data_IF_597016352989
#
_entry.id   IF_597016352989
#
_cell.length_a   1.000
_cell.length_b   1.000
_cell.length_c   1.000
_cell.angle_alpha   90.00
_cell.angle_beta   90.00
_cell.angle_gamma   90.00
#
_symmetry.space_group_name_H-M   'P 1'
#
loop_
_entity.id
_entity.type
_entity.pdbx_description
1 polymer ?
#
# COMPACT_ATOMS: atom_id res chain seq x y z
N UNK A 1 9.87 5.35 13.23
CA UNK A 1 9.88 4.44 12.35
C UNK A 1 8.71 5.08 11.33
N UNK A 2 8.51 4.64 10.15
CA UNK A 2 8.08 5.48 9.27
C UNK A 2 6.92 4.74 8.79
N UNK A 3 5.12 5.43 9.56
CA UNK A 3 4.13 4.37 8.82
C UNK A 3 3.26 5.25 8.11
N UNK A 4 2.76 5.09 6.81
CA UNK A 4 2.05 5.45 5.68
C UNK A 4 0.92 4.89 5.75
N UNK A 5 -0.06 5.81 5.64
CA UNK A 5 -1.36 5.75 5.59
C UNK A 5 -2.42 6.34 4.14
N UNK A 6 -3.19 5.27 3.63
CA UNK A 6 -4.32 5.61 2.88
C UNK A 6 -5.61 4.98 2.70
N UNK A 7 -6.28 6.04 2.70
CA UNK A 7 -8.01 5.71 2.70
C UNK A 7 -8.51 4.67 1.44
N UNK A 8 -8.55 3.74 1.42
CA UNK A 8 -8.50 2.85 -0.11
C UNK A 8 -10.63 2.85 0.00
N UNK A 9 -11.06 2.72 -1.02
CA UNK A 9 -12.33 2.14 -1.12
C UNK A 9 -12.85 0.65 -0.47
N UNK A 10 -11.63 0.49 -0.14
CA UNK A 10 -12.20 -1.35 0.19
C UNK A 10 -11.18 -1.13 1.46
N UNK A 11 -10.84 -0.60 2.44
CA UNK A 11 -10.67 -0.26 3.39
C UNK A 11 -9.26 0.22 3.38
N UNK A 12 -8.60 0.44 4.69
CA UNK A 12 -7.71 1.23 4.69
C UNK A 12 -6.36 0.47 5.33
N UNK A 13 -5.10 0.91 4.22
CA UNK A 13 -4.20 0.41 3.67
C UNK A 13 -3.08 1.06 4.84
N UNK A 14 -1.78 0.76 4.85
CA UNK A 14 -0.85 1.18 5.51
C UNK A 14 0.48 0.33 5.00
N UNK A 15 1.85 0.63 4.84
CA UNK A 15 2.87 0.80 4.43
C UNK A 15 3.57 0.79 5.92
N UNK A 16 4.04 0.20 6.51
CA UNK A 16 5.20 -0.27 7.62
C UNK A 16 6.53 -0.62 7.63
N UNK A 17 7.34 -0.04 7.76
CA UNK A 17 8.62 -0.66 8.57
C UNK A 17 8.62 -1.73 9.55
N UNK A 18 8.56 -2.83 9.28
CA UNK A 18 8.92 -4.56 9.58
C UNK A 18 10.52 -4.54 10.50
N UNK A 19 10.68 -4.05 11.71
CA UNK A 19 11.84 -4.61 12.18
C UNK A 19 12.48 -5.32 12.24
N UNK A 20 12.05 -6.58 12.46
CA UNK A 20 12.28 -8.18 12.55
C UNK A 20 12.84 -8.49 10.98
N UNK A 21 12.02 -8.23 9.79
CA UNK A 21 12.57 -8.42 8.45
C UNK A 21 13.56 -7.55 7.60
N UNK A 22 13.11 -6.28 8.34
CA UNK A 22 14.10 -5.10 7.48
C UNK A 22 13.80 -4.51 6.37
N UNK A 23 12.84 -4.01 6.33
CA UNK A 23 11.68 -4.44 4.81
C UNK A 23 10.19 -3.86 5.09
N UNK A 24 9.41 -3.15 4.25
CA UNK A 24 8.14 -2.61 5.00
C UNK A 24 6.99 -3.52 3.52
N UNK A 25 6.23 -4.01 5.18
CA UNK A 25 5.47 -4.37 4.84
C UNK A 25 4.00 -3.55 4.60
N UNK A 26 3.21 -3.99 3.40
CA UNK A 26 1.89 -3.16 3.29
C UNK A 26 0.78 -4.62 3.32
N UNK A 27 -0.23 -3.48 4.24
CA UNK A 27 -1.20 -3.96 5.35
C UNK A 27 -2.68 -3.63 4.49
N UNK A 28 -3.53 -4.49 3.70
CA UNK A 28 -4.48 -3.81 3.27
C UNK A 28 -5.98 -4.75 4.25
N UNK A 29 -6.33 -3.51 4.49
CA UNK A 29 -8.22 -3.73 5.82
C UNK A 29 -7.55 -5.00 6.83
N UNK A 30 -6.31 -4.81 7.48
CA UNK A 30 -5.97 -5.69 8.03
C UNK A 30 -5.11 -7.27 7.88
N UNK A 31 -5.02 -7.01 6.70
CA UNK A 31 -4.57 -8.28 5.98
C UNK A 31 -2.42 -8.05 5.48
N UNK A 32 -1.83 -8.59 5.72
CA UNK A 32 -0.89 -8.34 5.43
C UNK A 32 -0.68 -9.00 3.95
N UNK A 33 -0.37 -8.41 2.76
CA UNK A 33 -0.35 -8.53 1.12
C UNK A 33 1.14 -8.82 0.71
N UNK A 34 2.34 -7.93 1.16
CA UNK A 34 3.76 -8.03 0.64
C UNK A 34 4.75 -7.01 1.74
N UNK A 35 5.57 -7.70 1.05
CA UNK A 35 7.08 -7.22 1.85
C UNK A 35 7.89 -6.73 1.18
N UNK A 36 8.68 -5.40 0.81
CA UNK A 36 8.88 -4.47 0.13
C UNK A 36 10.09 -3.97 0.70
N UNK A 37 11.14 -3.57 -0.32
CA UNK A 37 12.76 -3.49 -0.14
C UNK A 37 13.01 -2.00 0.29
N UNK A 38 11.01 -0.99 -0.52
CA UNK A 38 10.87 -0.13 0.17
C UNK A 38 9.45 0.88 0.52
N UNK A 39 9.11 1.89 0.64
CA UNK A 39 7.43 1.74 0.91
C UNK A 39 7.45 2.63 -0.33
N UNK A 40 7.65 2.95 -1.59
CA UNK A 40 7.91 3.42 -2.96
C UNK A 40 7.47 2.56 -3.45
N UNK A 41 8.35 1.09 -3.62
CA UNK A 41 7.71 0.11 -3.96
C UNK A 41 6.24 -0.71 -3.54
N UNK A 42 6.32 -0.75 -2.20
CA UNK A 42 5.32 -1.17 -2.13
C UNK A 42 3.71 -0.23 -2.16
N UNK A 43 3.92 1.46 -2.42
CA UNK A 43 3.01 2.76 -3.16
C UNK A 43 3.05 2.02 -4.52
N UNK A 44 4.17 2.07 -5.31
CA UNK A 44 3.80 1.56 -6.89
C UNK A 44 3.21 0.23 -6.86
N UNK A 45 3.10 -0.64 -6.48
CA UNK A 45 1.93 -2.05 -6.20
C UNK A 45 0.57 -1.69 -6.54
N UNK A 46 0.59 -0.51 -5.18
CA UNK A 46 -0.81 -0.20 -4.80
C UNK A 46 -1.03 0.73 -6.59
N UNK A 47 -0.62 1.76 -6.42
CA UNK A 47 -0.81 2.13 -7.68
C UNK A 47 -1.27 1.61 -9.07
N UNK A 48 -0.39 0.48 -9.35
CA UNK A 48 -0.79 -0.29 -10.48
C UNK A 48 -1.99 -1.42 -10.48
N UNK A 49 -2.01 -1.38 -8.85
CA UNK A 49 -3.21 -2.40 -9.05
C UNK A 49 -2.32 -3.89 -9.03
N UNK A 50 -1.25 -3.93 -8.40
CA UNK A 50 -0.68 -5.64 -8.69
C UNK A 50 -0.43 -5.91 -7.27
N UNK A 51 -1.46 -6.02 -6.11
CA UNK A 51 -1.33 -6.04 -4.92
C UNK A 51 -0.82 -7.54 -4.25
N UNK A 52 -1.75 -8.00 -4.94
CA UNK A 52 -2.48 -9.41 -4.81
C UNK A 52 -3.60 -9.57 -3.88
N UNK A 53 -4.03 -8.43 -3.53
CA UNK A 53 -5.46 -8.32 -2.94
C UNK A 53 -6.32 -7.94 -4.23
N UNK A 54 -7.39 -9.35 -4.52
CA UNK A 54 -8.30 -9.30 -5.27
C UNK A 54 -9.47 -8.09 -5.44
N UNK A 55 -9.52 -7.57 -4.39
CA UNK A 55 -10.54 -6.81 -4.38
C UNK A 55 -9.95 -5.19 -4.77
N UNK A 56 -8.64 -5.05 -4.52
CA UNK A 56 -8.33 -3.92 -5.03
C UNK A 56 -8.01 -4.12 -6.15
N UNK A 57 -6.95 -5.15 -6.50
CA UNK A 57 -6.36 -5.23 -7.80
C UNK A 57 -7.92 -5.30 -9.27
N UNK A 58 -8.99 -5.88 -9.07
CA UNK A 58 -9.84 -5.65 -9.68
C UNK A 58 -10.37 -4.07 -9.93
N UNK A 59 -9.97 -3.28 -9.47
CA UNK A 59 -10.33 -1.90 -9.87
C UNK A 59 -9.30 -1.28 -10.56
N UNK A 60 -8.43 -1.77 -10.82
CA UNK A 60 -7.63 -1.45 -12.40
C UNK A 60 -8.18 -0.58 -13.33
N UNK A 61 -7.77 0.79 -13.72
CA UNK A 61 -8.55 1.32 -14.95
C UNK A 61 -9.62 1.91 -14.48
N UNK A 62 -10.51 1.97 -13.42
CA UNK A 62 -11.66 2.08 -13.13
C UNK A 62 -11.45 3.31 -11.72
N UNK A 63 -10.47 3.76 -10.89
CA UNK A 63 -10.10 4.78 -10.26
C UNK A 63 -9.42 6.21 -10.81
N UNK A 64 -9.51 7.02 -10.39
CA UNK A 64 -9.39 8.34 -11.13
C UNK A 64 -8.55 9.21 -9.93
N UNK A 65 -7.89 9.21 -8.77
CA UNK A 65 -7.60 9.58 -7.23
C UNK A 65 -7.09 8.83 -7.07
N UNK A 66 -6.32 7.32 -7.49
CA UNK A 66 -5.10 6.75 -6.37
C UNK A 66 -3.52 7.24 -6.57
N UNK A 67 -3.39 7.44 -5.22
CA UNK A 67 -1.89 7.71 -4.78
C UNK A 67 -0.92 7.10 -6.02
N UNK A 68 -0.43 8.13 -6.84
CA UNK A 68 1.04 7.53 -7.46
C UNK A 68 2.22 7.30 -6.68
N UNK A 69 2.30 7.71 -5.78
CA UNK A 69 3.96 8.00 -5.18
C UNK A 69 3.44 7.78 -3.83
N UNK A 70 4.59 7.47 -2.73
CA UNK A 70 4.11 7.35 -1.47
C UNK A 70 3.97 8.65 -0.36
N UNK A 71 4.70 9.96 -1.55
CA UNK A 71 4.37 11.16 -0.86
C UNK A 71 3.24 11.78 -0.60
N UNK A 72 2.39 10.72 -1.54
CA UNK A 72 0.54 11.65 -1.28
C UNK A 72 0.29 10.40 -0.64
N UNK A 73 0.68 9.81 0.35
CA UNK A 73 0.24 8.74 1.16
C UNK A 73 -0.03 9.73 2.91
N UNK A 74 -0.56 9.76 3.61
CA UNK A 74 -0.35 10.57 4.85
C UNK A 74 1.08 9.71 5.79
N UNK A 75 0.98 10.17 6.77
CA UNK A 75 2.21 10.14 7.36
C UNK A 75 1.64 10.04 8.68
N UNK A 76 1.58 9.05 9.16
CA UNK A 76 1.35 8.41 11.01
C UNK A 76 2.43 8.14 12.14
#
# INVERSE_FOLDING_TARGET
>A
MALYYYKSPIGPMYIKYDQSKGNYLLIINGIDYGHYQSPDAAADDVFCHSTGCFEWDKLDGSMIDVPTSIAEWDKA
#
